data_IF_949036902431
#
_entry.id   IF_949036902431
#
_cell.length_a   1.000
_cell.length_b   1.000
_cell.length_c   1.000
_cell.angle_alpha   90.00
_cell.angle_beta   90.00
_cell.angle_gamma   90.00
#
_symmetry.space_group_name_H-M   'P 1'
#
loop_
_entity.id
_entity.type
_entity.pdbx_description
1 polymer ?
2 water ?
#
# COMPACT_ATOMS: atom_id res chain seq x y z
N UNK A 25 -10.50 -18.80 -10.70
CA UNK A 25 -10.19 -18.00 -11.88
C UNK A 25 -10.05 -16.52 -11.53
N UNK A 26 -11.17 -15.82 -11.54
CA UNK A 26 -11.20 -14.38 -11.28
C UNK A 26 -11.41 -14.13 -9.78
N UNK A 27 -10.96 -15.06 -8.95
CA UNK A 27 -11.04 -14.88 -7.51
C UNK A 27 -9.65 -14.70 -6.91
N UNK A 28 -9.59 -14.00 -5.79
CA UNK A 28 -8.33 -13.79 -5.10
C UNK A 28 -8.34 -14.47 -3.74
N UNK A 29 -7.24 -15.15 -3.41
CA UNK A 29 -7.11 -15.79 -2.11
C UNK A 29 -7.00 -14.72 -1.04
N UNK A 30 -7.94 -14.73 -0.08
CA UNK A 30 -7.98 -13.78 1.04
C UNK A 30 -6.62 -13.61 1.70
N UNK A 31 -6.19 -12.37 1.87
CA UNK A 31 -4.92 -12.10 2.53
C UNK A 31 -3.73 -12.02 1.59
N UNK A 32 -3.97 -12.05 0.28
CA UNK A 32 -2.86 -11.98 -0.67
C UNK A 32 -2.60 -10.55 -1.13
N UNK A 33 -1.47 -10.37 -1.81
CA UNK A 33 -1.11 -9.08 -2.40
C UNK A 33 -1.35 -9.13 -3.91
N UNK A 34 -2.08 -8.14 -4.42
CA UNK A 34 -2.40 -8.06 -5.85
C UNK A 34 -1.89 -6.74 -6.45
N UNK A 35 -0.99 -6.82 -7.43
CA UNK A 35 -0.55 -5.63 -8.13
C UNK A 35 -1.54 -5.27 -9.22
N UNK A 36 -1.78 -3.96 -9.36
CA UNK A 36 -2.72 -3.44 -10.34
C UNK A 36 -2.01 -2.54 -11.35
N UNK A 37 -1.94 -2.97 -12.61
CA UNK A 37 -1.30 -2.21 -13.68
C UNK A 37 -2.34 -1.69 -14.66
N UNK A 38 -2.07 -0.54 -15.28
CA UNK A 38 -2.93 -0.01 -16.33
C UNK A 38 -3.59 1.31 -15.97
N UNK A 45 -9.80 5.17 -9.71
CA UNK A 45 -10.98 4.68 -9.01
C UNK A 45 -11.79 3.73 -9.89
N UNK A 46 -11.16 3.27 -10.97
CA UNK A 46 -11.77 2.28 -11.85
C UNK A 46 -11.78 0.92 -11.18
N UNK A 47 -10.87 0.76 -10.22
CA UNK A 47 -10.58 -0.51 -9.56
C UNK A 47 -11.65 -0.85 -8.52
N UNK A 48 -12.23 0.19 -7.92
CA UNK A 48 -13.20 0.02 -6.85
C UNK A 48 -14.39 -0.84 -7.26
N UNK A 49 -14.77 -0.75 -8.53
CA UNK A 49 -15.91 -1.48 -9.05
C UNK A 49 -15.73 -2.98 -8.91
N UNK A 50 -14.55 -3.47 -9.29
CA UNK A 50 -14.33 -4.90 -9.41
C UNK A 50 -14.10 -5.60 -8.07
N UNK A 51 -13.65 -4.85 -7.06
CA UNK A 51 -13.25 -5.45 -5.78
C UNK A 51 -14.31 -6.32 -5.08
N UNK A 52 -15.56 -5.84 -4.95
CA UNK A 52 -16.53 -6.72 -4.28
C UNK A 52 -16.81 -7.97 -5.12
N UNK A 53 -16.98 -7.76 -6.42
CA UNK A 53 -17.15 -8.84 -7.39
C UNK A 53 -15.87 -9.69 -7.45
N UNK A 54 -14.76 -9.11 -6.97
CA UNK A 54 -13.50 -9.82 -6.82
C UNK A 54 -13.34 -10.32 -5.39
N UNK A 79 -18.50 0.22 4.09
CA UNK A 79 -17.59 -0.88 3.85
C UNK A 79 -16.37 -0.87 4.76
N UNK A 80 -15.46 -1.82 4.52
CA UNK A 80 -14.25 -1.95 5.33
C UNK A 80 -13.02 -1.80 4.43
N UNK A 81 -13.07 -0.84 3.52
CA UNK A 81 -12.00 -0.65 2.55
C UNK A 81 -11.19 0.61 2.82
N UNK A 82 -9.88 0.42 3.01
CA UNK A 82 -8.98 1.53 3.30
C UNK A 82 -8.07 1.81 2.11
N UNK A 83 -8.17 3.01 1.56
CA UNK A 83 -7.32 3.45 0.47
C UNK A 83 -6.35 4.54 0.92
N UNK A 84 -5.09 4.39 0.51
CA UNK A 84 -4.06 5.38 0.82
C UNK A 84 -3.77 6.17 -0.44
N UNK A 85 -4.17 7.46 -0.46
CA UNK A 85 -3.96 8.33 -1.63
C UNK A 85 -2.47 8.56 -1.89
N UNK A 86 -2.10 8.96 -3.11
CA UNK A 86 -0.69 9.24 -3.36
C UNK A 86 -0.25 10.42 -2.52
N UNK A 87 -1.11 11.43 -2.43
CA UNK A 87 -0.84 12.60 -1.60
C UNK A 87 -1.51 12.48 -0.24
N UNK A 88 -0.71 12.67 0.80
CA UNK A 88 -1.10 12.37 2.16
C UNK A 88 -1.87 13.50 2.84
N UNK A 89 -2.66 13.13 3.85
CA UNK A 89 -3.32 14.06 4.75
C UNK A 89 -2.76 13.94 6.17
N UNK A 90 -1.88 14.85 6.57
CA UNK A 90 -1.35 14.84 7.92
C UNK A 90 -1.66 16.16 8.63
N UNK A 91 -1.99 16.10 9.92
CA UNK A 91 -2.46 17.32 10.57
C UNK A 91 -1.60 17.72 11.76
N UNK A 92 -1.66 18.99 12.12
CA UNK A 92 -0.99 19.50 13.32
C UNK A 92 -1.46 18.73 14.52
N UNK A 93 -0.52 18.20 15.29
CA UNK A 93 -0.81 17.37 16.44
C UNK A 93 0.40 16.47 16.65
N UNK A 94 0.21 15.31 17.27
CA UNK A 94 1.31 14.37 17.43
C UNK A 94 1.28 13.27 16.38
N UNK A 95 2.38 12.55 16.26
CA UNK A 95 2.46 11.39 15.38
C UNK A 95 1.39 10.37 15.78
N UNK A 96 1.30 10.07 17.07
CA UNK A 96 0.30 9.12 17.54
C UNK A 96 -1.13 9.52 17.17
N UNK A 97 -1.47 10.80 17.37
CA UNK A 97 -2.80 11.29 17.02
C UNK A 97 -3.08 11.06 15.52
N UNK A 98 -2.06 11.30 14.70
CA UNK A 98 -2.20 11.13 13.24
C UNK A 98 -2.41 9.67 12.86
N UNK A 99 -1.65 8.79 13.51
CA UNK A 99 -1.76 7.36 13.18
C UNK A 99 -3.08 6.75 13.66
N UNK A 100 -3.66 7.32 14.72
CA UNK A 100 -4.94 6.87 15.27
C UNK A 100 -6.17 7.47 14.62
N UNK A 101 -5.96 8.41 13.71
CA UNK A 101 -7.07 9.14 13.12
C UNK A 101 -7.98 8.18 12.35
N UNK A 102 -9.23 8.05 12.79
CA UNK A 102 -10.14 7.12 12.16
C UNK A 102 -10.22 5.75 12.83
N UNK A 103 -9.34 5.49 13.80
CA UNK A 103 -9.44 4.26 14.59
C UNK A 103 -9.20 4.59 16.07
N UNK A 104 -10.27 5.08 16.71
CA UNK A 104 -10.16 5.58 18.08
C UNK A 104 -9.68 4.54 19.08
N UNK A 105 -9.98 3.27 18.83
CA UNK A 105 -9.67 2.23 19.82
C UNK A 105 -8.35 1.50 19.56
N UNK A 106 -7.48 2.04 18.72
CA UNK A 106 -6.16 1.43 18.52
C UNK A 106 -5.27 1.58 19.75
N UNK A 107 -4.62 0.50 20.17
CA UNK A 107 -3.72 0.56 21.31
C UNK A 107 -2.35 1.07 20.87
N UNK A 108 -1.54 1.52 21.83
CA UNK A 108 -0.18 1.95 21.49
C UNK A 108 0.60 0.84 20.79
N UNK A 109 0.46 -0.40 21.24
CA UNK A 109 1.23 -1.47 20.59
C UNK A 109 0.70 -1.79 19.19
N UNK A 110 -0.61 -1.67 18.98
CA UNK A 110 -1.11 -1.84 17.62
C UNK A 110 -0.58 -0.76 16.67
N UNK A 111 -0.41 0.46 17.17
CA UNK A 111 0.15 1.51 16.33
C UNK A 111 1.62 1.23 16.01
N UNK A 112 2.34 0.72 17.00
CA UNK A 112 3.74 0.35 16.77
C UNK A 112 3.83 -0.74 15.72
N UNK A 113 2.97 -1.75 15.84
CA UNK A 113 3.04 -2.89 14.91
C UNK A 113 2.79 -2.39 13.48
N UNK A 114 1.83 -1.48 13.33
CA UNK A 114 1.55 -0.88 12.03
C UNK A 114 2.73 -0.09 11.48
N UNK A 115 3.34 0.72 12.34
CA UNK A 115 4.46 1.55 11.93
C UNK A 115 5.67 0.67 11.61
N UNK A 116 5.83 -0.46 12.31
CA UNK A 116 6.90 -1.39 11.93
C UNK A 116 6.70 -2.01 10.53
N UNK A 117 5.46 -2.38 10.21
CA UNK A 117 5.19 -2.92 8.87
C UNK A 117 5.43 -1.86 7.79
N UNK A 118 5.01 -0.62 8.09
CA UNK A 118 5.22 0.52 7.19
C UNK A 118 6.68 1.00 7.16
N UNK A 119 7.56 0.34 7.90
CA UNK A 119 8.99 0.72 7.97
C UNK A 119 9.24 2.18 8.38
N UNK A 120 8.46 2.66 9.35
CA UNK A 120 8.59 4.04 9.82
C UNK A 120 8.78 4.08 11.37
N UNK A 121 8.68 2.92 12.01
CA UNK A 121 8.80 2.83 13.48
C UNK A 121 10.17 3.26 13.97
N UNK A 122 11.22 2.80 13.29
CA UNK A 122 12.56 3.11 13.77
C UNK A 122 12.79 4.62 13.70
N UNK A 123 12.30 5.23 12.64
CA UNK A 123 12.37 6.68 12.51
C UNK A 123 11.59 7.40 13.62
N UNK A 124 10.36 6.96 13.86
CA UNK A 124 9.56 7.56 14.95
C UNK A 124 10.28 7.44 16.30
N UNK A 125 10.79 6.24 16.61
CA UNK A 125 11.50 5.99 17.88
C UNK A 125 12.70 6.89 18.03
N UNK A 126 13.32 7.23 16.91
CA UNK A 126 14.55 8.02 16.92
C UNK A 126 14.28 9.48 17.30
N UNK A 127 13.04 9.92 17.16
CA UNK A 127 12.71 11.29 17.50
C UNK A 127 12.66 11.47 19.02
N UNK A 128 13.09 12.64 19.51
CA UNK A 128 13.14 12.90 20.96
C UNK A 128 11.86 12.54 21.72
N UNK A 129 10.68 12.81 21.17
CA UNK A 129 9.45 12.44 21.90
C UNK A 129 8.78 11.18 21.36
N UNK A 130 9.48 10.46 20.48
CA UNK A 130 8.92 9.25 19.92
C UNK A 130 7.55 9.45 19.30
N UNK A 131 6.61 8.60 19.67
CA UNK A 131 5.27 8.68 19.09
C UNK A 131 4.49 9.94 19.51
N UNK A 132 5.01 10.68 20.49
CA UNK A 132 4.32 11.89 20.92
C UNK A 132 4.94 13.13 20.28
N UNK A 133 5.86 12.92 19.33
CA UNK A 133 6.51 14.00 18.60
C UNK A 133 5.56 14.79 17.73
N UNK A 134 5.93 16.05 17.47
CA UNK A 134 5.05 16.99 16.80
C UNK A 134 4.97 16.74 15.29
N UNK A 135 3.76 16.81 14.77
CA UNK A 135 3.52 16.84 13.33
C UNK A 135 3.06 18.25 13.03
N UNK A 136 3.68 18.90 12.05
CA UNK A 136 3.25 20.22 11.63
C UNK A 136 2.14 20.08 10.60
N UNK A 137 1.41 21.16 10.33
CA UNK A 137 0.27 21.05 9.42
C UNK A 137 0.75 20.50 8.08
N UNK A 138 0.00 19.52 7.56
CA UNK A 138 0.35 18.89 6.30
C UNK A 138 1.55 17.97 6.42
N UNK A 139 2.09 17.86 7.62
CA UNK A 139 3.27 17.04 7.86
C UNK A 139 4.49 17.57 7.14
N UNK A 140 4.59 18.90 7.04
CA UNK A 140 5.65 19.53 6.25
C UNK A 140 7.02 19.37 6.90
N UNK A 141 7.06 18.93 8.15
CA UNK A 141 8.34 18.73 8.82
C UNK A 141 8.93 17.36 8.51
N UNK A 142 8.22 16.57 7.71
CA UNK A 142 8.73 15.27 7.27
C UNK A 142 9.02 15.25 5.77
N UNK A 143 9.91 14.36 5.36
CA UNK A 143 10.19 14.13 3.94
C UNK A 143 9.01 13.46 3.25
N UNK A 144 9.02 13.46 1.93
CA UNK A 144 7.96 12.82 1.16
C UNK A 144 7.78 11.35 1.49
N UNK A 145 8.89 10.63 1.61
CA UNK A 145 8.86 9.20 1.87
C UNK A 145 8.39 8.89 3.28
N UNK A 146 8.77 9.76 4.21
CA UNK A 146 8.31 9.67 5.59
C UNK A 146 6.80 9.91 5.66
N UNK A 147 6.31 10.94 4.97
CA UNK A 147 4.86 11.15 4.89
C UNK A 147 4.12 9.93 4.36
N UNK A 148 4.63 9.34 3.27
CA UNK A 148 3.93 8.22 2.65
C UNK A 148 3.90 7.02 3.59
N UNK A 149 4.98 6.80 4.34
CA UNK A 149 4.99 5.66 5.25
C UNK A 149 4.09 5.91 6.44
N UNK A 150 3.99 7.16 6.90
CA UNK A 150 3.07 7.44 8.02
C UNK A 150 1.64 7.17 7.57
N UNK A 151 1.34 7.52 6.33
CA UNK A 151 -0.01 7.31 5.78
C UNK A 151 -0.35 5.82 5.66
N UNK A 152 0.62 5.03 5.24
CA UNK A 152 0.44 3.58 5.18
C UNK A 152 0.22 3.01 6.60
N UNK A 153 1.03 3.46 7.55
CA UNK A 153 0.89 3.04 8.94
C UNK A 153 -0.51 3.36 9.46
N UNK A 154 -1.00 4.56 9.18
CA UNK A 154 -2.38 4.91 9.58
C UNK A 154 -3.43 3.97 9.00
N UNK A 155 -3.30 3.62 7.71
CA UNK A 155 -4.26 2.73 7.11
C UNK A 155 -4.23 1.35 7.77
N UNK A 156 -3.04 0.89 8.13
CA UNK A 156 -2.89 -0.44 8.74
C UNK A 156 -3.52 -0.44 10.13
N UNK A 157 -3.40 0.68 10.84
CA UNK A 157 -3.99 0.81 12.16
C UNK A 157 -5.51 0.58 12.09
N UNK A 158 -6.12 0.97 10.97
CA UNK A 158 -7.56 0.81 10.81
C UNK A 158 -8.00 -0.64 10.65
N UNK A 159 -7.03 -1.53 10.49
CA UNK A 159 -7.28 -2.96 10.30
C UNK A 159 -8.29 -3.26 9.19
N UNK A 160 -8.03 -2.79 7.97
CA UNK A 160 -9.00 -3.02 6.90
C UNK A 160 -9.04 -4.48 6.43
N UNK A 161 -10.15 -4.86 5.80
CA UNK A 161 -10.25 -6.16 5.17
C UNK A 161 -9.66 -6.07 3.76
N UNK A 162 -9.79 -4.88 3.18
CA UNK A 162 -9.18 -4.57 1.89
C UNK A 162 -8.40 -3.27 1.96
N UNK A 163 -7.12 -3.34 1.60
CA UNK A 163 -6.24 -2.18 1.58
C UNK A 163 -5.87 -1.84 0.14
N UNK A 164 -6.04 -0.59 -0.25
CA UNK A 164 -5.64 -0.13 -1.57
C UNK A 164 -4.52 0.88 -1.42
N UNK A 165 -3.34 0.52 -1.91
CA UNK A 165 -2.20 1.43 -1.93
C UNK A 165 -2.18 2.11 -3.29
N UNK A 166 -2.67 3.35 -3.35
CA UNK A 166 -2.87 4.02 -4.63
C UNK A 166 -1.64 4.80 -5.06
N UNK A 167 -0.63 4.09 -5.58
CA UNK A 167 0.57 4.72 -6.10
C UNK A 167 1.20 5.60 -5.03
N UNK A 168 1.26 5.07 -3.81
CA UNK A 168 1.61 5.87 -2.65
C UNK A 168 2.95 5.48 -2.07
N UNK A 169 3.84 4.94 -2.91
CA UNK A 169 5.18 4.54 -2.49
C UNK A 169 6.23 5.25 -3.34
N UNK A 170 5.79 6.28 -4.06
CA UNK A 170 6.61 6.90 -5.10
C UNK A 170 7.84 7.59 -4.53
N UNK A 171 7.75 8.06 -3.29
CA UNK A 171 8.88 8.71 -2.64
C UNK A 171 9.67 7.73 -1.78
N UNK A 172 9.27 6.46 -1.78
CA UNK A 172 9.92 5.46 -0.94
C UNK A 172 10.89 4.62 -1.79
N UNK A 173 12.13 4.50 -1.34
CA UNK A 173 13.16 3.81 -2.13
C UNK A 173 12.80 2.32 -2.29
N UNK A 174 13.30 1.69 -3.37
CA UNK A 174 12.83 0.34 -3.71
C UNK A 174 13.12 -0.73 -2.65
N UNK A 175 14.21 -0.58 -1.89
CA UNK A 175 14.53 -1.55 -0.85
C UNK A 175 13.50 -1.47 0.28
N UNK A 176 13.18 -0.24 0.69
CA UNK A 176 12.19 0.00 1.75
C UNK A 176 10.82 -0.46 1.28
N UNK A 177 10.49 -0.17 0.02
CA UNK A 177 9.23 -0.61 -0.56
C UNK A 177 9.07 -2.12 -0.47
N UNK A 178 10.12 -2.85 -0.84
CA UNK A 178 10.05 -4.31 -0.80
C UNK A 178 9.87 -4.79 0.63
N UNK A 179 10.55 -4.15 1.58
CA UNK A 179 10.37 -4.53 2.99
C UNK A 179 8.93 -4.28 3.45
N UNK A 180 8.33 -3.20 3.00
CA UNK A 180 6.93 -2.92 3.36
C UNK A 180 6.03 -4.02 2.81
N UNK A 181 6.19 -4.36 1.54
CA UNK A 181 5.33 -5.38 0.93
C UNK A 181 5.54 -6.76 1.54
N UNK A 182 6.80 -7.13 1.78
CA UNK A 182 7.08 -8.39 2.47
C UNK A 182 6.41 -8.42 3.85
N UNK A 183 6.37 -7.28 4.54
CA UNK A 183 5.74 -7.20 5.85
C UNK A 183 4.23 -7.39 5.81
N UNK A 184 3.59 -6.77 4.82
CA UNK A 184 2.15 -6.92 4.58
C UNK A 184 1.80 -8.39 4.41
N UNK A 185 2.59 -9.09 3.62
CA UNK A 185 2.37 -10.51 3.36
C UNK A 185 2.63 -11.34 4.59
N UNK A 186 3.65 -10.96 5.36
CA UNK A 186 4.04 -11.77 6.50
C UNK A 186 3.21 -11.50 7.76
N UNK A 187 2.74 -10.27 7.93
CA UNK A 187 2.12 -9.87 9.20
C UNK A 187 0.71 -9.31 9.08
N UNK A 188 0.21 -9.10 7.86
CA UNK A 188 -1.12 -8.55 7.71
C UNK A 188 -2.04 -9.52 7.00
N UNK A 189 -2.21 -10.69 7.61
CA UNK A 189 -3.26 -11.58 7.17
C UNK A 189 -4.55 -11.07 7.78
N UNK A 190 -5.66 -11.29 7.07
CA UNK A 190 -6.93 -10.70 7.44
C UNK A 190 -7.19 -9.55 6.50
N UNK A 191 -6.19 -9.27 5.66
CA UNK A 191 -6.31 -8.16 4.73
C UNK A 191 -5.82 -8.54 3.34
N UNK A 192 -6.67 -8.31 2.36
CA UNK A 192 -6.31 -8.46 0.96
C UNK A 192 -5.86 -7.11 0.45
N UNK A 193 -4.63 -7.04 -0.06
CA UNK A 193 -4.04 -5.76 -0.41
C UNK A 193 -3.87 -5.59 -1.92
N UNK A 194 -4.33 -4.45 -2.44
CA UNK A 194 -4.12 -4.09 -3.83
C UNK A 194 -3.13 -2.94 -3.95
N UNK A 195 -2.03 -3.14 -4.67
CA UNK A 195 -1.09 -2.05 -4.84
C UNK A 195 -1.13 -1.56 -6.29
N UNK A 196 -1.65 -0.36 -6.46
CA UNK A 196 -1.71 0.26 -7.78
C UNK A 196 -0.29 0.73 -8.10
N UNK A 197 0.27 0.17 -9.15
CA UNK A 197 1.64 0.48 -9.49
C UNK A 197 1.86 0.55 -11.00
N UNK A 198 3.01 1.10 -11.35
CA UNK A 198 3.41 1.40 -12.71
C UNK A 198 4.66 0.62 -13.02
N UNK A 199 5.25 0.03 -11.98
CA UNK A 199 6.53 -0.66 -12.10
C UNK A 199 6.33 -2.17 -12.16
N UNK A 200 6.86 -2.79 -13.21
CA UNK A 200 6.90 -4.25 -13.28
C UNK A 200 7.61 -4.90 -12.08
N UNK A 201 8.76 -4.34 -11.65
CA UNK A 201 9.42 -5.00 -10.50
C UNK A 201 8.53 -5.04 -9.26
N UNK A 202 7.81 -3.96 -9.00
CA UNK A 202 6.86 -3.92 -7.89
C UNK A 202 5.79 -4.98 -8.14
N UNK A 203 5.28 -5.02 -9.38
CA UNK A 203 4.21 -5.95 -9.74
C UNK A 203 4.61 -7.40 -9.52
N UNK A 204 5.88 -7.71 -9.78
CA UNK A 204 6.40 -9.07 -9.58
C UNK A 204 6.45 -9.50 -8.11
N UNK A 205 6.33 -8.55 -7.19
CA UNK A 205 6.39 -8.88 -5.77
C UNK A 205 5.04 -9.39 -5.27
N UNK A 206 4.01 -9.18 -6.06
CA UNK A 206 2.65 -9.49 -5.63
C UNK A 206 2.35 -10.95 -5.92
N UNK A 207 1.32 -11.49 -5.28
CA UNK A 207 0.95 -12.88 -5.53
C UNK A 207 0.25 -13.02 -6.89
N UNK A 208 -0.56 -12.02 -7.26
CA UNK A 208 -1.22 -12.01 -8.57
C UNK A 208 -1.22 -10.60 -9.13
N UNK A 209 -1.41 -10.49 -10.44
CA UNK A 209 -1.38 -9.21 -11.12
C UNK A 209 -2.67 -8.98 -11.90
N UNK A 210 -3.29 -7.84 -11.66
CA UNK A 210 -4.49 -7.41 -12.36
C UNK A 210 -4.10 -6.33 -13.36
N UNK A 211 -4.43 -6.54 -14.63
CA UNK A 211 -4.07 -5.58 -15.65
C UNK A 211 -5.31 -4.95 -16.23
N UNK A 212 -5.39 -3.63 -16.17
CA UNK A 212 -6.51 -2.90 -16.73
C UNK A 212 -6.06 -2.19 -18.00
N UNK A 213 -6.93 -2.11 -18.99
CA UNK A 213 -6.51 -1.42 -20.20
C UNK A 213 -7.42 -0.29 -20.65
N UNK A 214 -8.65 -0.63 -21.05
CA UNK A 214 -9.46 0.34 -21.77
C UNK A 214 -10.12 1.54 -21.04
N UNK A 215 -10.48 1.48 -19.76
CA UNK A 215 -10.18 0.41 -18.84
C UNK A 215 -11.29 -0.59 -18.56
N UNK A 216 -11.07 -1.81 -19.02
CA UNK A 216 -11.73 -2.97 -18.46
C UNK A 216 -10.64 -3.96 -18.12
N UNK A 217 -10.98 -5.06 -17.46
CA UNK A 217 -9.96 -6.03 -17.07
C UNK A 217 -9.36 -6.70 -18.31
N UNK A 218 -8.07 -6.48 -18.53
CA UNK A 218 -7.37 -7.02 -19.69
C UNK A 218 -6.66 -8.33 -19.37
N UNK A 219 -6.49 -8.59 -18.08
CA UNK A 219 -5.83 -9.81 -17.64
C UNK A 219 -5.78 -9.91 -16.12
N UNK A 220 -5.55 -11.13 -15.64
CA UNK A 220 -5.37 -11.38 -14.22
C UNK A 220 -4.66 -12.72 -14.06
N UNK A 221 -3.70 -12.76 -13.17
CA UNK A 221 -2.99 -14.00 -12.90
C UNK A 221 -1.55 -13.73 -12.58
N UNK A 222 -0.74 -14.76 -12.70
CA UNK A 222 0.68 -14.63 -12.47
C UNK A 222 1.32 -13.94 -13.66
N UNK A 223 2.59 -13.56 -13.51
CA UNK A 223 3.35 -12.97 -14.61
C UNK A 223 3.39 -13.91 -15.82
N UNK A 224 3.64 -15.19 -15.58
CA UNK A 224 3.71 -16.16 -16.68
C UNK A 224 2.35 -16.27 -17.35
N UNK A 225 1.29 -16.38 -16.56
CA UNK A 225 -0.06 -16.46 -17.11
C UNK A 225 -0.41 -15.23 -17.95
N UNK A 226 -0.04 -14.05 -17.48
CA UNK A 226 -0.30 -12.83 -18.23
C UNK A 226 0.48 -12.73 -19.53
N UNK A 227 1.73 -13.20 -19.56
CA UNK A 227 2.46 -13.20 -20.82
C UNK A 227 1.70 -14.02 -21.85
N UNK A 228 1.03 -15.07 -21.37
CA UNK A 228 0.40 -16.04 -22.24
C UNK A 228 -0.95 -15.58 -22.79
N UNK A 229 -1.56 -14.55 -22.21
CA UNK A 229 -2.87 -14.16 -22.74
C UNK A 229 -3.24 -12.69 -22.58
N UNK A 230 -2.27 -11.84 -22.29
CA UNK A 230 -2.59 -10.43 -22.02
C UNK A 230 -1.64 -9.51 -22.79
N UNK A 231 -2.07 -9.06 -23.96
CA UNK A 231 -1.22 -8.21 -24.79
C UNK A 231 -0.83 -6.91 -24.10
N UNK A 232 -1.79 -6.21 -23.42
CA UNK A 232 -1.36 -5.01 -22.71
C UNK A 232 -0.20 -5.28 -21.74
N UNK A 233 -0.20 -6.44 -21.10
CA UNK A 233 0.83 -6.75 -20.14
C UNK A 233 2.15 -7.01 -20.86
N UNK A 234 2.10 -7.75 -21.97
CA UNK A 234 3.29 -7.98 -22.79
C UNK A 234 3.95 -6.64 -23.18
N UNK A 235 3.14 -5.65 -23.52
CA UNK A 235 3.70 -4.36 -23.94
C UNK A 235 4.31 -3.61 -22.76
N UNK A 236 3.67 -3.71 -21.59
CA UNK A 236 4.18 -3.03 -20.40
C UNK A 236 5.52 -3.66 -20.04
N UNK A 237 5.54 -4.99 -20.04
CA UNK A 237 6.74 -5.73 -19.70
C UNK A 237 7.89 -5.35 -20.64
N UNK A 238 7.61 -5.33 -21.94
CA UNK A 238 8.65 -4.97 -22.90
C UNK A 238 9.10 -3.52 -22.73
N UNK A 239 8.18 -2.63 -22.35
CA UNK A 239 8.55 -1.22 -22.22
C UNK A 239 9.56 -1.04 -21.07
N UNK A 240 9.62 -2.01 -20.17
CA UNK A 240 10.53 -1.93 -19.03
C UNK A 240 11.71 -2.91 -19.13
N UNK A 241 11.60 -3.88 -20.02
CA UNK A 241 12.70 -4.83 -20.29
C UNK A 241 12.81 -5.15 -21.78
N UNK A 242 14.04 -5.32 -22.26
CA UNK A 242 14.25 -5.63 -23.66
C UNK A 242 13.63 -6.94 -24.10
#
# INVERSE_FOLDING_TARGET
SGSVSFENVEFRYFENTDPVLSGVNFSVKPGSLVAVLGETGSGKSTLMNLIPRLIDPERGRVEVDELDVRTVKLKDLRGHISAVPQETVLFSGTIKENLKWGREDATDDEIVEAAKIAQIHDFIISLPEGYDSRVERGGRNFSGGQKQRLSIARALVKKPKVLILDDCTSSVDPITEKRILDGLKRYTKGCTTFIITQKIPTALLADKILVLHEGKVAGFGTHKELLEHCKPYREIYESQFGNGVMNDAA
#
